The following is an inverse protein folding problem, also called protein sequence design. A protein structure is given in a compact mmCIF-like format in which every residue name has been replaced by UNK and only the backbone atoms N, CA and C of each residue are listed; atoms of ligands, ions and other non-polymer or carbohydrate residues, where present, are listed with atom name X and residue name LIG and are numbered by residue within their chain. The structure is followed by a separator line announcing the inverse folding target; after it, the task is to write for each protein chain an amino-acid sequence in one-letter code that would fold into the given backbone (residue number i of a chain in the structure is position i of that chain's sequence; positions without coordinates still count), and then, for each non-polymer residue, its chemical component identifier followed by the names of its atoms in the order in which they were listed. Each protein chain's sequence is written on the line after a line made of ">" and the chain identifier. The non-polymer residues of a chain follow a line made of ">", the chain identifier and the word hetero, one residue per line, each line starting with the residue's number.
data_IF_501098581531
#
_entry.id   IF_501098581531
#
_cell.length_a   1.000
_cell.length_b   1.000
_cell.length_c   1.000
_cell.angle_alpha   90.00
_cell.angle_beta   90.00
_cell.angle_gamma   90.00
#
_symmetry.space_group_name_H-M   'P 1'
#
loop_
_entity.id
_entity.type
_entity.pdbx_description
1 polymer ?
#
# COMPACT_ATOMS: atom_id res chain seq x y z
N UNK A 1 6.52 21.27 27.49
CA UNK A 1 5.43 20.12 27.29
C UNK A 1 5.90 18.58 27.50
N UNK A 2 5.23 18.21 28.59
CA UNK A 2 5.99 16.97 29.50
C UNK A 2 4.98 16.11 28.24
N UNK A 3 5.60 15.29 27.21
CA UNK A 3 4.51 13.94 26.41
C UNK A 3 4.79 12.71 27.85
N UNK A 4 3.56 13.02 28.49
CA UNK A 4 3.51 11.53 29.43
C UNK A 4 3.19 10.57 28.87
N UNK A 5 4.21 9.47 28.80
CA UNK A 5 4.38 8.43 28.08
C UNK A 5 3.17 7.49 28.54
N UNK A 6 2.16 7.19 27.89
CA UNK A 6 0.46 6.79 28.37
C UNK A 6 0.59 5.15 27.66
N UNK A 7 0.51 4.28 28.20
CA UNK A 7 0.49 2.59 27.20
C UNK A 7 -0.51 2.91 25.93
N UNK A 8 -0.85 4.00 25.52
CA UNK A 8 -1.48 3.87 24.50
C UNK A 8 -0.71 4.78 23.37
N UNK A 9 0.52 5.39 23.76
CA UNK A 9 1.56 5.53 22.70
C UNK A 9 2.35 4.40 22.94
N UNK A 10 2.83 3.96 23.52
CA UNK A 10 3.39 2.54 23.09
C UNK A 10 2.71 1.73 22.15
N UNK A 11 1.66 1.21 22.54
CA UNK A 11 0.71 0.71 21.60
C UNK A 11 0.26 1.29 20.04
N UNK A 12 0.89 2.47 20.16
CA UNK A 12 0.99 3.07 18.74
C UNK A 12 2.48 2.74 18.25
N UNK A 13 3.16 2.89 18.87
CA UNK A 13 5.02 2.76 18.08
C UNK A 13 4.87 1.38 17.90
N UNK A 14 4.45 0.32 18.67
CA UNK A 14 4.42 -1.22 18.29
C UNK A 14 3.61 -1.20 16.79
N UNK A 15 2.30 -0.52 16.71
CA UNK A 15 1.30 -0.61 15.47
C UNK A 15 2.36 -0.25 14.14
N UNK A 16 2.82 1.23 14.48
CA UNK A 16 3.87 1.65 13.40
C UNK A 16 4.42 0.82 13.26
N UNK A 17 5.73 -0.42 14.05
CA UNK A 17 7.07 -0.73 13.44
C UNK A 17 5.97 -2.07 13.07
N UNK A 18 5.27 -2.51 13.12
CA UNK A 18 4.51 -3.76 12.71
C UNK A 18 4.02 -3.31 11.14
N UNK A 19 3.42 -2.51 11.03
CA UNK A 19 2.97 -1.89 9.79
C UNK A 19 3.69 -1.22 8.97
N UNK A 20 5.43 -1.08 9.09
CA UNK A 20 6.68 -0.79 8.49
C UNK A 20 6.93 -2.07 7.71
N UNK A 21 7.00 -3.18 8.31
CA UNK A 21 7.16 -4.94 8.24
C UNK A 21 6.01 -5.46 6.75
N UNK A 22 5.25 -4.92 6.33
CA UNK A 22 3.85 -5.55 5.94
C UNK A 22 4.15 -5.56 4.17
N UNK A 23 5.11 -4.48 3.88
CA UNK A 23 5.22 -4.32 2.42
C UNK A 23 6.54 -5.43 2.33
N UNK A 24 7.60 -5.17 3.42
CA UNK A 24 8.84 -5.81 2.86
C UNK A 24 8.55 -7.53 3.08
N UNK A 25 7.46 -7.76 4.23
CA UNK A 25 7.23 -9.07 4.11
C UNK A 25 6.62 -9.79 2.88
N UNK A 26 5.59 -8.82 2.17
CA UNK A 26 4.73 -9.19 1.63
C UNK A 26 5.57 -9.14 0.01
N UNK A 27 7.09 -8.50 -0.07
CA UNK A 27 7.88 -8.57 -1.41
C UNK A 27 8.74 -10.12 -0.88
N UNK A 28 9.02 -10.46 0.19
CA UNK A 28 9.69 -11.19 0.39
C UNK A 28 8.82 -12.60 0.16
N UNK A 29 7.88 -12.76 0.79
CA UNK A 29 6.53 -13.60 0.45
C UNK A 29 6.21 -13.94 -1.50
N UNK A 30 6.19 -12.68 -2.63
CA UNK A 30 6.17 -12.53 -4.04
C UNK A 30 6.93 -13.33 -4.16
N UNK A 31 8.44 -13.08 -3.41
CA UNK A 31 9.50 -13.48 -4.36
C UNK A 31 9.93 -15.32 -3.98
N UNK A 32 9.07 -15.77 -3.13
CA UNK A 32 8.26 -16.84 -2.54
C UNK A 32 7.42 -17.87 -3.65
N UNK A 33 7.25 -17.20 -4.39
CA UNK A 33 6.12 -17.69 -5.18
C UNK A 33 4.03 -17.31 -4.95
N UNK A 34 4.31 -16.60 -4.12
CA UNK A 34 2.86 -16.53 -3.18
C UNK A 34 2.08 -15.12 -3.76
N UNK A 35 0.82 -15.17 -4.52
CA UNK A 35 0.61 -14.58 -5.18
C UNK A 35 -0.33 -13.86 -3.64
N UNK A 36 -0.74 -12.54 -4.78
CA UNK A 36 -1.53 -11.43 -3.57
C UNK A 36 -2.83 -11.74 -2.91
N UNK A 37 -3.57 -12.51 -3.51
CA UNK A 37 -4.42 -13.18 -3.08
C UNK A 37 -4.43 -14.42 -1.84
N UNK A 38 -3.34 -14.96 -2.48
CA UNK A 38 -2.84 -16.29 -0.95
C UNK A 38 -2.48 -14.87 0.00
N UNK A 39 -1.73 -13.58 -0.39
CA UNK A 39 -1.70 -13.02 0.82
C UNK A 39 -2.63 -12.74 1.67
N UNK A 40 -3.77 -11.96 1.23
CA UNK A 40 -4.57 -11.40 1.70
C UNK A 40 -5.60 -12.55 2.36
N UNK A 41 -5.59 -13.55 1.17
CA UNK A 41 -6.64 -14.33 1.80
C UNK A 41 -6.00 -15.14 3.58
N UNK A 42 -4.37 -15.54 3.54
CA UNK A 42 -3.83 -16.05 4.69
C UNK A 42 -4.27 -14.60 6.12
N UNK A 43 -3.33 -13.36 5.13
CA UNK A 43 -4.00 -12.76 6.97
C UNK A 43 -5.51 -12.52 7.08
N UNK A 44 -6.69 -12.47 6.54
CA UNK A 44 -7.61 -12.59 6.59
C UNK A 44 -8.23 -13.76 7.70
N UNK A 45 -7.99 -14.98 7.15
CA UNK A 45 -8.23 -16.02 7.92
C UNK A 45 -7.24 -16.72 9.07
N UNK A 46 -6.13 -15.69 9.66
CA UNK A 46 -5.26 -15.98 10.67
C UNK A 46 -5.56 -14.59 11.46
N UNK A 47 -6.11 -13.63 11.10
CA UNK A 47 -6.50 -12.28 12.41
C UNK A 47 -8.18 -12.79 12.70
N UNK A 48 -8.73 -13.57 11.75
CA UNK A 48 -10.35 -13.79 12.44
C UNK A 48 -10.58 -14.21 13.88
N UNK A 49 -9.97 -15.53 13.72
CA UNK A 49 -9.76 -16.53 15.04
C UNK A 49 -8.93 -15.64 16.24
N UNK A 50 -8.02 -15.03 15.97
CA UNK A 50 -7.23 -14.16 17.09
C UNK A 50 -8.59 -12.91 17.49
N UNK A 51 -9.10 -12.10 16.37
CA UNK A 51 -9.61 -10.98 17.12
C UNK A 51 -11.48 -11.73 17.81
N UNK A 52 -11.71 -12.97 16.88
CA UNK A 52 -12.82 -13.48 17.72
C UNK A 52 -12.42 -13.86 19.17
N UNK A 53 -11.25 -14.53 19.40
CA UNK A 53 -10.71 -14.44 20.76
C UNK A 53 -10.68 -13.59 21.68
N UNK A 54 -10.02 -12.22 21.14
CA UNK A 54 -10.00 -11.08 22.14
C UNK A 54 -11.26 -10.52 22.43
N UNK A 55 -12.42 -10.50 21.18
CA UNK A 55 -13.67 -9.94 21.38
C UNK A 55 -14.70 -10.68 22.48
N UNK A 56 -13.90 -12.22 22.73
CA UNK A 56 -15.26 -13.02 22.98
C UNK A 56 -15.30 -12.29 24.67
N UNK A 57 -16.73 -12.55 24.88
CA UNK A 57 -17.62 -11.73 25.75
C UNK A 57 -17.26 -10.72 26.42
N UNK A 58 -16.70 -9.47 25.31
CA UNK A 58 -16.37 -7.56 25.72
C UNK A 58 -17.28 -7.56 24.83
N UNK A 59 -18.15 -8.09 23.84
CA UNK A 59 -18.75 -7.28 22.39
C UNK A 59 -19.49 -7.91 22.17
N UNK A 60 -21.01 -7.69 22.48
CA UNK A 60 -22.05 -8.37 21.66
C UNK A 60 -22.07 -7.62 20.26
N UNK A 61 -21.57 -8.49 19.38
CA UNK A 61 -22.38 -8.34 17.82
C UNK A 61 -23.91 -7.69 17.25
N UNK A 62 -24.80 -7.05 17.32
CA UNK A 62 -25.52 -7.03 16.96
C UNK A 62 -25.60 -7.10 15.53
N UNK A 63 -26.60 -7.71 14.72
CA UNK A 63 -26.75 -8.17 13.20
C UNK A 63 -26.84 -6.60 12.38
N UNK A 64 -27.20 -6.19 12.81
CA UNK A 64 -27.53 -4.66 12.02
C UNK A 64 -26.18 -4.18 11.64
N UNK A 65 -24.99 -4.33 12.87
CA UNK A 65 -23.59 -3.67 12.78
C UNK A 65 -22.51 -4.54 11.95
N UNK A 66 -23.00 -5.88 11.48
CA UNK A 66 -22.39 -6.95 10.61
C UNK A 66 -22.38 -6.69 9.36
N UNK A 67 -23.23 -6.20 8.83
CA UNK A 67 -23.09 -5.24 7.40
C UNK A 67 -22.52 -4.33 7.38
N UNK A 68 -22.21 -3.31 8.31
CA UNK A 68 -20.93 -2.10 8.32
C UNK A 68 -19.57 -2.98 8.54
N UNK A 69 -19.60 -3.48 9.45
CA UNK A 69 -18.28 -4.99 9.65
C UNK A 69 -17.82 -5.61 7.93
N UNK A 70 -18.64 -6.07 7.61
CA UNK A 70 -18.40 -7.06 6.43
C UNK A 70 -18.29 -5.81 5.13
N UNK A 71 -18.84 -4.87 4.85
CA UNK A 71 -18.29 -3.81 3.83
C UNK A 71 -17.15 -3.03 4.35
N UNK A 72 -17.04 -2.94 5.36
CA UNK A 72 -15.87 -2.36 6.30
C UNK A 72 -13.98 -3.25 5.64
N UNK A 73 -14.30 -4.51 6.47
CA UNK A 73 -13.49 -5.45 5.70
C UNK A 73 -13.45 -5.74 4.13
N UNK A 74 -14.44 -5.87 3.53
CA UNK A 74 -14.22 -5.86 2.08
C UNK A 74 -13.69 -4.82 1.29
N UNK A 75 -14.06 -3.93 1.62
CA UNK A 75 -13.33 -2.37 1.27
C UNK A 75 -11.44 -2.26 1.46
N UNK A 76 -11.68 -2.78 2.71
CA UNK A 76 -9.84 -2.78 3.59
C UNK A 76 -9.68 -3.67 2.95
N UNK A 77 -9.83 -5.27 2.31
CA UNK A 77 -9.24 -6.38 1.91
C UNK A 77 -8.99 -5.92 0.21
N UNK A 78 -10.00 -4.76 -0.57
CA UNK A 78 -9.91 -4.80 -1.83
C UNK A 78 -8.55 -3.85 -1.85
N UNK A 79 -8.45 -2.87 -0.65
CA UNK A 79 -7.45 -2.02 -0.93
C UNK A 79 -5.86 -2.80 -0.66
N UNK A 80 -5.83 -3.51 0.25
CA UNK A 80 -4.76 -4.68 0.40
C UNK A 80 -4.42 -4.98 -0.37
N UNK A 81 -5.33 -5.74 -1.78
CA UNK A 81 -5.46 -6.53 -2.50
C UNK A 81 -4.36 -5.90 -3.75
N UNK A 82 -4.75 -4.57 -3.64
CA UNK A 82 -4.46 -3.38 -4.69
C UNK A 82 -3.17 -3.03 -4.51
N UNK A 83 -2.63 -2.97 -3.16
CA UNK A 83 -1.49 -2.39 -2.79
C UNK A 83 -0.59 -3.50 -2.89
N UNK A 84 -1.19 -4.76 -2.47
CA UNK A 84 -0.37 -6.28 -2.56
C UNK A 84 0.26 -6.37 -4.63
N UNK A 85 -0.76 -6.00 -5.28
CA UNK A 85 -1.09 -6.58 -6.47
C UNK A 85 -0.17 -5.27 -7.46
N UNK A 86 0.36 -4.09 -6.83
CA UNK A 86 1.19 -3.20 -7.40
C UNK A 86 2.67 -3.42 -7.05
N UNK A 87 2.74 -4.29 -6.29
CA UNK A 87 4.46 -4.56 -5.89
C UNK A 87 4.51 -6.00 -6.90
N UNK A 88 3.52 -6.91 -6.98
CA UNK A 88 3.77 -8.67 -7.76
C UNK A 88 3.71 -7.74 -9.19
N UNK A 89 2.96 -6.51 -9.60
CA UNK A 89 3.39 -6.12 -11.55
C UNK A 89 4.74 -4.87 -11.31
N UNK A 90 5.37 -5.25 -10.39
CA UNK A 90 6.73 -4.72 -10.34
C UNK A 90 6.96 -2.66 -10.23
N UNK A 91 5.56 -2.57 -9.43
CA UNK A 91 5.82 -1.20 -8.91
C UNK A 91 6.52 -0.60 -7.67
N UNK A 92 7.88 0.07 -7.81
CA UNK A 92 8.62 0.40 -6.50
C UNK A 92 7.69 0.04 -5.30
N UNK A 93 8.26 -0.38 -4.23
CA UNK A 93 7.81 -0.21 -2.87
C UNK A 93 7.51 1.29 -2.39
N UNK A 94 8.20 2.07 -2.50
CA UNK A 94 8.58 3.56 -2.43
C UNK A 94 7.32 4.32 -3.05
N UNK A 95 6.89 3.80 -4.26
CA UNK A 95 5.46 4.33 -5.04
C UNK A 95 4.45 3.69 -4.70
N UNK A 96 4.87 2.09 -4.17
CA UNK A 96 3.19 1.55 -3.26
C UNK A 96 3.10 2.33 -2.21
N UNK A 97 3.76 2.50 -1.29
CA UNK A 97 3.87 2.80 -0.27
C UNK A 97 3.63 4.40 -0.29
N UNK A 98 3.76 5.40 -1.24
CA UNK A 98 3.55 6.91 -1.23
C UNK A 98 1.75 7.07 -1.76
N UNK A 99 1.40 5.76 -2.56
CA UNK A 99 -0.05 5.67 -2.82
C UNK A 99 -0.41 5.43 -1.89
N UNK A 100 -0.37 4.40 -0.38
CA UNK A 100 -0.83 4.29 0.67
C UNK A 100 -1.25 4.88 1.65
N UNK A 101 -0.08 5.98 1.13
CA UNK A 101 0.04 6.87 2.57
C UNK A 101 -1.02 7.96 2.27
N UNK A 102 -1.25 7.87 1.28
CA UNK A 102 -2.60 9.17 0.46
C UNK A 102 -4.33 8.46 1.09
N UNK A 103 -4.33 7.64 1.79
CA UNK A 103 -4.86 6.81 2.93
C UNK A 103 -5.32 8.19 4.03
N UNK A 104 -5.00 8.41 4.49
CA UNK A 104 -5.45 9.21 5.85
C UNK A 104 -6.19 10.82 4.75
N UNK A 105 -5.79 10.68 3.69
CA UNK A 105 -6.43 11.93 3.09
C UNK A 105 -7.74 12.14 2.54
N UNK A 106 -7.83 10.52 2.04
CA UNK A 106 -9.37 10.16 1.79
C UNK A 106 -10.04 10.12 2.79
N UNK A 107 -9.45 9.51 3.91
CA UNK A 107 -10.35 9.46 5.10
C UNK A 107 -10.50 10.76 6.00
N UNK A 108 -9.90 11.56 6.05
CA UNK A 108 -10.15 13.07 6.37
C UNK A 108 -11.07 14.10 5.35
N UNK A 109 -11.25 13.50 3.83
CA UNK A 109 -12.11 13.71 2.88
C UNK A 109 -13.34 13.48 3.26
N UNK A 110 -13.74 11.90 3.43
CA UNK A 110 -14.70 11.23 3.98
C UNK A 110 -14.96 11.74 5.55
N UNK A 111 -14.28 12.44 6.30
CA UNK A 111 -14.73 12.56 7.66
C UNK A 111 -15.29 14.29 7.39
N UNK A 112 -14.65 14.61 6.57
CA UNK A 112 -15.36 16.45 6.48
C UNK A 112 -16.55 15.93 5.75
N UNK A 113 -16.96 15.31 4.51
CA UNK A 113 -18.04 15.33 3.78
C UNK A 113 -19.01 14.61 4.72
N UNK A 114 -18.79 13.86 5.96
CA UNK A 114 -19.99 13.12 6.72
C UNK A 114 -20.41 13.81 7.63
N UNK A 115 -19.87 14.92 7.58
CA UNK A 115 -20.43 15.75 8.38
C UNK A 115 -20.33 16.19 9.57
N UNK A 116 -19.72 14.94 10.44
CA UNK A 116 -19.17 14.63 12.14
C UNK A 116 -18.41 15.18 12.32
N UNK A 117 -17.57 15.98 12.06
CA UNK A 117 -15.87 16.91 12.49
C UNK A 117 -16.37 18.26 11.44
N UNK A 118 -16.09 19.39 12.26
CA UNK A 118 -15.39 20.76 12.07
C UNK A 118 -14.00 20.61 11.35
N UNK A 119 -14.06 20.39 9.57
CA UNK A 119 -12.73 20.50 9.25
C UNK A 119 -11.81 21.88 9.62
N UNK A 120 -11.08 22.01 10.62
CA UNK A 120 -10.09 23.42 10.71
C UNK A 120 -9.10 23.64 9.56
N UNK A 121 -8.69 24.70 9.40
CA UNK A 121 -8.06 25.25 8.29
C UNK A 121 -6.38 24.47 8.76
N UNK A 122 -6.19 24.47 10.07
CA UNK A 122 -5.10 23.57 10.77
C UNK A 122 -4.97 22.12 9.84
N UNK A 123 -5.83 21.19 10.02
CA UNK A 123 -6.11 20.08 10.08
C UNK A 123 -5.87 20.15 8.22
N UNK A 124 -6.09 20.53 7.50
CA UNK A 124 -5.92 21.01 6.01
C UNK A 124 -4.87 21.23 5.75
N UNK A 125 -3.90 22.04 6.03
CA UNK A 125 -2.81 22.50 6.32
C UNK A 125 -1.80 21.18 6.18
N UNK A 126 -2.21 20.66 7.84
CA UNK A 126 -0.96 19.52 8.13
C UNK A 126 -1.33 18.33 7.00
N UNK A 127 -2.81 17.81 6.45
CA UNK A 127 -2.77 17.14 5.34
C UNK A 127 -1.95 17.82 3.88
N UNK A 128 -1.76 18.71 3.67
CA UNK A 128 -1.39 19.26 2.30
C UNK A 128 0.49 19.18 2.52
N UNK A 129 0.49 19.09 4.42
CA UNK A 129 2.36 18.94 4.36
C UNK A 129 2.38 17.61 4.03
N UNK A 130 1.43 16.99 4.70
CA UNK A 130 1.46 15.28 4.34
C UNK A 130 1.68 14.63 2.93
N UNK A 131 0.87 15.11 2.27
CA UNK A 131 1.10 14.79 0.43
C UNK A 131 2.10 15.79 -0.37
N UNK A 132 2.85 16.75 0.27
CA UNK A 132 4.40 17.05 -0.27
C UNK A 132 5.28 16.24 0.47
N UNK A 133 5.19 16.05 1.88
CA UNK A 133 6.46 15.38 2.07
C UNK A 133 6.16 13.78 1.17
N UNK A 134 4.96 13.05 1.24
CA UNK A 134 5.35 11.72 0.12
C UNK A 134 5.34 11.41 -1.02
N UNK A 135 5.31 13.10 -1.65
CA UNK A 135 5.38 12.98 -3.54
C UNK A 135 6.92 13.40 -3.36
N UNK A 136 7.48 14.17 -2.35
CA UNK A 136 9.03 13.99 -2.18
C UNK A 136 9.39 12.90 -2.21
N UNK A 137 9.34 12.19 -0.89
CA UNK A 137 10.10 10.31 -0.39
C UNK A 137 9.81 9.32 -1.55
N UNK A 138 8.88 9.51 -2.61
CA UNK A 138 8.17 8.77 -2.97
C UNK A 138 8.99 8.66 -4.41
N UNK A 139 9.75 9.98 -4.95
CA UNK A 139 10.78 9.99 -6.22
C UNK A 139 10.17 10.20 -7.56
N UNK A 140 9.07 10.40 -7.49
CA UNK A 140 8.29 10.34 -8.77
C UNK A 140 8.44 11.50 -9.46
N UNK A 141 8.97 12.33 -9.07
CA UNK A 141 9.00 13.69 -9.43
C UNK A 141 10.55 13.11 -10.63
N UNK A 142 11.32 12.42 -10.05
CA UNK A 142 12.95 12.15 -9.90
C UNK A 142 13.39 10.69 -11.07
N UNK A 143 11.96 10.49 -11.08
CA UNK A 143 12.03 9.48 -12.83
C UNK A 143 12.33 10.68 -14.13
N UNK A 144 13.14 10.66 -14.39
CA UNK A 144 13.14 11.58 -15.39
C UNK A 144 13.07 10.31 -16.95
N UNK A 145 12.23 10.67 -18.04
CA UNK A 145 12.04 9.91 -18.99
C UNK A 145 13.12 8.90 -20.02
N UNK A 146 14.37 8.45 -19.27
CA UNK A 146 15.13 7.71 -19.28
C UNK A 146 15.17 6.71 -19.82
N UNK A 147 13.40 6.37 -20.12
CA UNK A 147 13.16 5.29 -20.42
C UNK A 147 12.90 5.49 -22.01
N UNK A 148 13.53 6.62 -22.42
CA UNK A 148 13.12 6.28 -23.97
C UNK A 148 14.13 5.22 -24.45
N UNK A 149 13.15 4.36 -25.30
CA UNK A 149 14.32 3.36 -26.00
C UNK A 149 14.83 4.02 -26.65
N UNK A 150 16.12 4.09 -26.84
CA UNK A 150 17.69 4.11 -27.41
C UNK A 150 17.22 3.23 -28.32
N UNK A 151 17.22 3.82 -29.72
CA UNK A 151 17.24 2.65 -30.76
C UNK A 151 19.13 2.43 -30.91
N UNK A 152 19.85 1.61 -29.70
CA UNK A 152 20.65 1.03 -29.54
C UNK A 152 20.05 -0.13 -30.20
N UNK A 153 20.57 -0.48 -31.21
CA UNK A 153 21.34 -1.94 -32.42
C UNK A 153 20.34 -2.44 -32.75
N UNK A 154 19.66 -2.19 -33.55
CA UNK A 154 19.35 -3.27 -34.79
C UNK A 154 20.39 -2.74 -36.07
N UNK A 155 21.34 -2.99 -36.09
CA UNK A 155 22.43 -2.72 -37.08
C UNK A 155 23.20 -3.76 -37.57
N UNK A 156 24.27 -4.97 -36.50
CA UNK A 156 24.93 -5.76 -37.02
C UNK A 156 24.38 -7.40 -37.05
N UNK A 157 23.11 -7.71 -37.25
CA UNK A 157 22.45 -8.86 -37.16
C UNK A 157 22.15 -8.75 -38.81
N UNK A 158 22.16 -7.81 -39.59
CA UNK A 158 21.79 -7.91 -41.30
C UNK A 158 22.99 -8.18 -41.91
N UNK A 159 23.98 -7.70 -41.16
CA UNK A 159 25.60 -7.77 -42.03
C UNK A 159 25.92 -9.26 -41.63
N UNK A 160 25.58 -9.77 -41.85
CA UNK A 160 25.57 -11.91 -41.35
C UNK A 160 25.00 -12.41 -42.11
N UNK A 161 23.62 -11.81 -42.41
CA UNK A 161 23.00 -13.08 -43.74
C UNK A 161 23.25 -12.27 -44.99
N UNK A 162 23.82 -11.56 -45.15
CA UNK A 162 23.53 -11.19 -46.83
C UNK A 162 25.46 -12.18 -47.40
N UNK A 163 25.97 -11.96 -46.31
CA UNK A 163 27.57 -12.85 -46.57
C UNK A 163 27.53 -14.33 -46.99
N UNK A 164 26.70 -15.18 -45.87
CA UNK A 164 26.45 -16.48 -45.75
C UNK A 164 25.70 -17.34 -47.66
N UNK A 165 24.77 -16.38 -48.11
CA UNK A 165 24.19 -16.62 -49.55
C UNK A 165 24.85 -16.37 -50.49
N UNK A 166 26.44 -15.61 -50.72
CA UNK A 166 27.02 -16.27 -51.86
C UNK A 166 28.35 -16.91 -52.09
N UNK A 167 28.58 -17.89 -51.24
CA UNK A 167 28.87 -18.94 -51.13
C UNK A 167 28.86 -20.37 -50.79
N UNK A 168 27.40 -20.40 -51.91
CA UNK A 168 27.03 -22.07 -52.20
C UNK A 168 26.32 -21.72 -53.53
#
# INVERSE_FOLDING_TARGET
>A
MQVKFTKSHALLIIVCFCFSFILVFSTLLKNAGVSSLQQVFFRITLALPIIFVLIRGRFKLKKDDLQYFALAGLVFSCFLLSALSSIVFGCPIAVTTALIYTQPFFTAILAAVSGKEKTTSRKIAAMAMGVIGVFLVSGVLTEPLLLLPLPLHKKDEESRLHTSSKLI
#
